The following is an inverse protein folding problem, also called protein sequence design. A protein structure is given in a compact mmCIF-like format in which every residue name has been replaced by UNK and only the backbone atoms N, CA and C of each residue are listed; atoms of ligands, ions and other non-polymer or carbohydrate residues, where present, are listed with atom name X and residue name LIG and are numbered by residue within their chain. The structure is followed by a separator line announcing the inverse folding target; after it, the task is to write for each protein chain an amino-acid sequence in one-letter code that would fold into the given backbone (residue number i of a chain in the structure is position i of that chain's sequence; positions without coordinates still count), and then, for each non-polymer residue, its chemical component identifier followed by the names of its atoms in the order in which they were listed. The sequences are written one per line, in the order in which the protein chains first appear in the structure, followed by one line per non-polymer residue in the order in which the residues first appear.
data_IF_689918698841
#
_entry.id   IF_689918698841
#
_cell.length_a   1.000
_cell.length_b   1.000
_cell.length_c   1.000
_cell.angle_alpha   90.00
_cell.angle_beta   90.00
_cell.angle_gamma   90.00
#
_symmetry.space_group_name_H-M   'P 1'
#
loop_
_entity.id
_entity.type
_entity.pdbx_description
1 polymer ?
#
# COMPACT_ATOMS: atom_id res chain seq x y z
N UNK A 1 -15.33 1.81 -3.65
CA UNK A 1 -15.32 2.50 -1.92
C UNK A 1 -14.61 3.71 -2.28
N UNK A 2 -14.76 4.28 -2.52
CA UNK A 2 -14.05 6.12 -2.14
C UNK A 2 -14.29 6.74 -0.96
N UNK A 3 -12.87 5.37 -0.07
CA UNK A 3 -12.02 6.38 1.16
C UNK A 3 -12.15 7.70 0.99
N UNK A 4 -12.18 8.87 1.99
CA UNK A 4 -12.59 9.89 2.42
C UNK A 4 -11.23 10.20 2.29
N UNK A 5 -10.38 9.96 1.80
CA UNK A 5 -8.85 9.99 1.61
C UNK A 5 -8.66 11.28 1.09
N UNK A 6 -8.95 11.95 -0.43
CA UNK A 6 -8.57 13.21 -0.83
C UNK A 6 -8.85 14.45 -0.38
N UNK A 7 -10.30 14.47 -0.06
CA UNK A 7 -11.05 15.19 0.01
C UNK A 7 -11.18 15.95 1.51
N UNK A 8 -11.28 15.21 2.32
CA UNK A 8 -11.43 15.33 3.70
C UNK A 8 -10.55 15.00 5.02
N UNK A 9 -9.30 14.00 4.71
CA UNK A 9 -8.43 13.54 5.69
C UNK A 9 -6.87 13.59 5.36
N UNK A 10 -6.75 13.48 3.90
CA UNK A 10 -5.46 13.70 3.91
C UNK A 10 -4.96 15.38 3.44
N UNK A 11 -4.18 15.32 4.23
CA UNK A 11 -2.77 16.74 5.02
C UNK A 11 -3.81 17.82 5.64
N UNK A 12 -5.06 17.03 6.29
CA UNK A 12 -6.19 18.21 6.85
C UNK A 12 -5.80 17.77 8.46
N UNK A 13 -6.09 18.31 9.23
CA UNK A 13 -6.20 18.23 10.78
C UNK A 13 -6.84 16.92 11.25
N UNK A 14 -7.42 16.19 10.21
CA UNK A 14 -8.78 15.14 10.91
C UNK A 14 -7.44 14.10 10.43
N UNK A 15 -6.29 13.85 10.04
CA UNK A 15 -5.65 13.02 9.39
C UNK A 15 -4.74 12.47 10.83
N UNK A 16 -5.55 11.34 11.20
CA UNK A 16 -5.61 11.45 12.77
C UNK A 16 -5.49 9.54 12.73
N UNK A 17 -5.08 9.06 14.07
CA UNK A 17 -5.37 7.59 14.20
C UNK A 17 -6.41 7.18 13.92
N UNK A 18 -7.64 7.61 14.29
CA UNK A 18 -8.74 6.84 14.35
C UNK A 18 -9.18 6.86 12.75
N UNK A 19 -8.65 7.64 12.08
CA UNK A 19 -8.92 7.18 10.62
C UNK A 19 -8.80 6.44 9.66
N UNK A 20 -7.80 5.68 11.03
CA UNK A 20 -7.01 4.15 10.24
C UNK A 20 -8.34 3.03 9.99
N UNK A 21 -8.56 2.07 8.64
CA UNK A 21 -9.50 0.98 8.67
C UNK A 21 -8.64 -0.31 9.05
N UNK A 22 -8.72 -0.81 10.32
CA UNK A 22 -7.57 -2.17 10.64
C UNK A 22 -7.96 -3.13 9.60
N UNK A 23 -8.91 -3.48 9.51
CA UNK A 23 -9.01 -4.50 8.20
C UNK A 23 -8.11 -4.24 6.92
N UNK A 24 -8.61 -3.33 6.30
CA UNK A 24 -7.62 -2.93 5.26
C UNK A 24 -5.88 -2.70 5.55
N UNK A 25 -5.57 -2.08 7.01
CA UNK A 25 -4.25 -2.32 7.15
C UNK A 25 -3.55 -3.90 7.42
N UNK A 26 -4.52 -4.83 7.83
CA UNK A 26 -4.21 -6.10 7.89
C UNK A 26 -4.33 -6.53 6.25
N UNK A 27 -5.09 -6.33 5.24
CA UNK A 27 -4.75 -6.79 3.92
C UNK A 27 -3.63 -6.28 3.16
N UNK A 28 -3.33 -5.18 3.38
CA UNK A 28 -2.31 -4.24 2.89
C UNK A 28 -0.89 -5.01 3.51
N UNK A 29 -1.08 -5.26 4.68
CA UNK A 29 0.47 -5.69 5.84
C UNK A 29 0.52 -7.54 4.90
N UNK A 30 -0.70 -8.14 4.39
CA UNK A 30 -0.18 -9.74 4.00
C UNK A 30 0.23 -9.17 2.63
N UNK A 31 0.09 -8.57 1.52
CA UNK A 31 -0.50 -8.24 0.19
C UNK A 31 1.92 -7.68 0.49
N UNK A 32 1.88 -6.76 0.82
CA UNK A 32 3.36 -6.33 1.08
C UNK A 32 4.19 -7.03 1.67
N UNK A 33 4.22 -7.53 2.56
CA UNK A 33 4.95 -8.62 3.27
C UNK A 33 4.82 -9.84 1.73
N UNK A 34 4.21 -10.64 1.46
CA UNK A 34 3.98 -11.62 0.43
C UNK A 34 5.12 -10.93 -0.99
N UNK A 35 4.27 -9.60 -1.37
CA UNK A 35 5.09 -9.30 -2.74
C UNK A 35 6.82 -9.07 -2.13
N UNK A 36 7.15 -8.51 -0.63
CA UNK A 36 8.73 -8.44 -0.17
C UNK A 36 9.29 -9.45 0.14
N UNK A 37 8.52 -10.53 0.43
CA UNK A 37 9.20 -12.07 0.97
C UNK A 37 9.41 -13.03 -0.73
N UNK A 38 8.73 -13.13 -1.66
CA UNK A 38 8.53 -13.23 -3.27
C UNK A 38 9.73 -12.35 -3.98
N UNK A 39 10.29 -10.80 -3.76
CA UNK A 39 10.63 -10.46 -4.68
C UNK A 39 12.43 -11.10 -4.25
N UNK A 40 12.60 -11.12 -2.76
CA UNK A 40 13.75 -11.27 -2.03
C UNK A 40 14.02 -12.79 -2.32
N UNK A 41 13.42 -13.73 -2.66
CA UNK A 41 13.22 -15.05 -3.09
C UNK A 41 13.92 -15.13 -4.38
N UNK A 42 13.35 -14.55 -5.23
CA UNK A 42 13.22 -14.58 -6.75
C UNK A 42 15.14 -14.87 -6.99
N UNK A 43 15.33 -15.64 -7.75
CA UNK A 43 16.49 -15.53 -8.79
C UNK A 43 15.80 -14.51 -9.95
N UNK A 44 17.10 -13.64 -10.10
CA UNK A 44 17.27 -12.31 -11.08
C UNK A 44 16.66 -11.26 -10.74
N UNK A 45 16.65 -10.16 -11.43
CA UNK A 45 16.09 -9.26 -11.60
C UNK A 45 14.71 -8.91 -11.93
N UNK A 46 14.12 -7.95 -11.50
CA UNK A 46 12.87 -7.65 -12.03
C UNK A 46 12.79 -7.00 -13.70
N UNK A 47 11.93 -7.48 -14.46
CA UNK A 47 11.59 -6.80 -15.86
C UNK A 47 11.73 -5.40 -15.77
N UNK A 48 12.45 -4.59 -16.31
CA UNK A 48 12.67 -2.49 -16.35
C UNK A 48 11.57 -2.93 -17.81
N UNK A 49 10.72 -1.71 -16.96
CA UNK A 49 9.89 -0.94 -18.04
C UNK A 49 10.54 -0.78 -19.53
N UNK A 50 9.38 -1.27 -20.30
CA UNK A 50 9.65 -0.59 -22.16
C UNK A 50 9.61 0.85 -22.11
N UNK A 51 10.59 0.73 -23.14
CA UNK A 51 11.16 2.55 -23.16
C UNK A 51 10.35 2.97 -24.45
N UNK A 52 9.60 2.52 -25.05
CA UNK A 52 8.86 2.41 -25.88
C UNK A 52 7.60 2.98 -26.03
#
# INVERSE_FOLDING_TARGET
DRIDYRARTHHFNMDVYDKLLPRDLMINSVVMASFAYHAAMREGTFPRPSTD
#
